data_IF_813079105015
#
_entry.id   IF_813079105015
#
_cell.length_a   1.000
_cell.length_b   1.000
_cell.length_c   1.000
_cell.angle_alpha   90.00
_cell.angle_beta   90.00
_cell.angle_gamma   90.00
#
_symmetry.space_group_name_H-M   'P 1'
#
loop_
_entity.id
_entity.type
_entity.pdbx_description
1 polymer ?
#
# COMPACT_ATOMS: atom_id res chain seq x y z
N UNK A 1 -9.39 -24.92 -7.53
CA UNK A 1 -8.38 -25.24 -7.57
C UNK A 1 -7.25 -24.12 -8.30
N UNK A 2 -8.69 -23.61 -9.48
CA UNK A 2 -8.00 -23.07 -10.88
C UNK A 2 -7.55 -21.49 -9.64
N UNK A 3 -8.23 -21.23 -8.64
CA UNK A 3 -7.68 -20.14 -8.78
C UNK A 3 -6.48 -19.73 -7.52
N UNK A 4 -6.34 -20.99 -7.39
CA UNK A 4 -5.18 -21.40 -6.31
C UNK A 4 -3.95 -21.48 -7.39
N UNK A 5 -4.02 -21.72 -8.50
CA UNK A 5 -2.83 -21.65 -9.73
C UNK A 5 -2.77 -20.64 -9.94
N UNK A 6 -4.03 -19.76 -10.23
CA UNK A 6 -3.54 -18.25 -10.37
C UNK A 6 -2.78 -17.12 -9.61
N UNK A 7 -2.75 -17.24 -8.31
CA UNK A 7 -2.23 -16.81 -7.12
C UNK A 7 -0.70 -17.36 -7.44
N UNK A 8 -0.58 -18.21 -6.87
CA UNK A 8 0.49 -18.89 -7.63
C UNK A 8 1.57 -18.57 -8.31
N UNK A 9 1.11 -18.41 -9.55
CA UNK A 9 1.57 -18.45 -10.79
C UNK A 9 1.60 -16.60 -10.60
N UNK A 10 1.13 -15.54 -9.98
CA UNK A 10 1.41 -14.40 -10.30
C UNK A 10 2.72 -13.99 -8.82
N UNK A 11 2.58 -14.80 -7.82
CA UNK A 11 3.65 -14.59 -6.69
C UNK A 11 5.03 -15.12 -7.82
N UNK A 12 5.17 -15.62 -8.75
CA UNK A 12 6.35 -15.76 -9.02
C UNK A 12 6.24 -15.08 -10.29
N UNK A 13 6.23 -14.79 -10.66
CA UNK A 13 5.83 -13.62 -11.88
C UNK A 13 6.35 -12.17 -11.36
N UNK A 14 5.63 -12.04 -9.60
CA UNK A 14 6.04 -10.71 -9.42
C UNK A 14 7.05 -10.67 -8.11
N UNK A 15 6.98 -11.94 -7.50
CA UNK A 15 7.77 -12.01 -6.27
C UNK A 15 6.92 -11.69 -5.22
N UNK A 16 7.68 -12.23 -4.29
CA UNK A 16 7.13 -12.17 -2.94
C UNK A 16 7.17 -10.10 -2.44
N UNK A 17 5.75 -10.05 -1.47
CA UNK A 17 6.24 -8.36 -1.40
C UNK A 17 7.20 -8.59 -0.47
N UNK A 18 8.13 -7.56 -0.33
CA UNK A 18 9.01 -7.40 0.81
C UNK A 18 8.55 -6.86 2.12
N UNK A 19 9.33 -7.19 3.16
CA UNK A 19 8.77 -6.46 4.79
C UNK A 19 8.47 -5.77 4.37
N UNK A 20 8.89 -4.21 3.92
CA UNK A 20 8.46 -3.24 3.99
C UNK A 20 7.52 -2.75 3.08
N UNK A 21 6.82 -3.07 1.84
CA UNK A 21 5.75 -3.20 1.10
C UNK A 21 4.67 -3.67 2.15
N UNK A 22 4.49 -4.90 2.73
CA UNK A 22 3.66 -5.37 3.54
C UNK A 22 3.50 -4.47 4.77
N UNK A 23 4.54 -3.51 5.54
CA UNK A 23 4.15 -2.98 6.43
C UNK A 23 3.51 -1.32 6.08
N UNK A 24 3.73 -1.19 4.43
CA UNK A 24 3.35 0.39 4.48
C UNK A 24 1.74 0.10 4.07
N UNK A 25 1.99 -0.95 3.56
CA UNK A 25 0.01 -1.85 3.33
C UNK A 25 -0.81 -1.97 4.25
N UNK A 26 -0.15 -2.63 5.30
CA UNK A 26 -0.63 -2.59 6.76
C UNK A 26 -0.76 -1.23 6.98
N UNK A 27 -0.16 -0.19 7.19
CA UNK A 27 -0.33 0.96 7.46
C UNK A 27 -1.37 2.16 6.89
N UNK A 28 -1.39 1.76 5.59
CA UNK A 28 -2.24 2.18 4.53
C UNK A 28 -4.21 1.88 5.12
N UNK A 29 -3.88 0.06 5.25
CA UNK A 29 -5.08 -0.37 5.35
C UNK A 29 -6.14 0.89 7.05
N UNK A 30 -4.90 0.36 8.10
CA UNK A 30 -5.75 0.44 9.22
C UNK A 30 -5.72 1.79 9.57
N UNK A 31 -4.66 3.26 9.11
CA UNK A 31 -4.13 4.56 9.15
C UNK A 31 -5.09 5.48 7.98
N UNK A 32 -4.96 5.39 6.92
CA UNK A 32 -5.51 5.82 5.58
C UNK A 32 -6.90 5.80 5.62
N UNK A 33 -8.00 6.79 5.65
CA UNK A 33 -9.08 6.63 5.32
C UNK A 33 -9.78 5.91 4.58
N UNK A 34 -10.95 5.18 4.98
CA UNK A 34 -11.34 4.33 3.97
C UNK A 34 -12.64 3.86 3.50
N UNK A 35 -13.13 3.82 2.17
CA UNK A 35 -14.53 3.47 2.17
C UNK A 35 -14.98 2.15 1.34
N UNK A 36 -16.18 1.93 1.73
CA UNK A 36 -16.57 0.61 1.19
C UNK A 36 -17.79 0.81 0.22
N UNK A 37 -17.99 -0.21 -0.85
CA UNK A 37 -19.27 -0.28 -2.08
C UNK A 37 -19.00 -1.23 -2.39
N UNK A 38 -20.03 -1.74 -2.89
CA UNK A 38 -19.96 -3.16 -3.47
C UNK A 38 -19.28 -2.86 -5.27
N UNK A 39 -18.86 -3.17 -5.76
CA UNK A 39 -18.70 -3.66 -6.87
C UNK A 39 -18.85 -5.26 -7.38
N UNK A 40 -19.40 -4.99 -8.26
CA UNK A 40 -19.91 -6.53 -8.81
C UNK A 40 -20.55 -7.90 -8.02
N UNK A 41 -20.81 -7.21 -6.87
CA UNK A 41 -21.94 -8.14 -5.97
C UNK A 41 -20.63 -8.68 -5.31
N UNK A 42 -19.69 -8.02 -5.10
CA UNK A 42 -17.98 -7.99 -4.22
C UNK A 42 -17.92 -6.67 -3.16
N UNK A 43 -18.36 -6.77 -1.90
CA UNK A 43 -17.84 -5.59 -0.95
C UNK A 43 -16.38 -5.26 -0.70
N UNK A 44 -16.24 -4.39 -1.17
CA UNK A 44 -14.35 -3.86 -1.37
C UNK A 44 -14.45 -2.65 -1.07
N UNK A 45 -13.14 -2.31 -0.36
CA UNK A 45 -12.77 -1.48 0.62
C UNK A 45 -11.97 -0.96 -0.12
N UNK A 46 -11.75 0.83 -0.23
CA UNK A 46 -11.00 1.74 -1.11
C UNK A 46 -10.58 2.80 -0.76
N UNK A 47 -9.26 3.55 -0.63
CA UNK A 47 -9.02 4.72 -0.14
C UNK A 47 -8.79 5.70 -1.36
N UNK A 48 -8.55 7.31 -0.93
CA UNK A 48 -8.37 8.25 -1.95
C UNK A 48 -7.13 8.57 -2.14
N UNK A 49 -6.56 8.17 -3.35
CA UNK A 49 -4.79 8.67 -3.56
C UNK A 49 -4.17 9.29 -2.58
N UNK A 50 -5.39 11.24 -2.91
CA UNK A 50 -4.39 11.76 -2.25
C UNK A 50 -4.17 11.86 -1.04
N UNK A 51 -5.58 11.04 -0.37
CA UNK A 51 -5.16 11.13 1.42
C UNK A 51 -4.55 9.65 1.49
N UNK A 52 -4.08 9.19 0.58
CA UNK A 52 -2.97 8.26 1.33
C UNK A 52 -1.77 8.73 0.93
N UNK A 53 -1.64 9.61 0.05
CA UNK A 53 -0.15 10.17 -0.25
C UNK A 53 0.13 11.13 1.39
N UNK A 54 -1.13 11.93 1.43
CA UNK A 54 -1.24 12.54 2.94
C UNK A 54 -0.04 11.52 4.24
N UNK A 55 -1.35 10.28 4.47
CA UNK A 55 -0.77 9.67 5.19
C UNK A 55 0.38 8.69 5.54
N UNK A 56 1.08 8.85 4.05
CA UNK A 56 2.23 8.57 3.65
C UNK A 56 3.48 9.59 4.11
N UNK A 57 3.27 10.53 4.02
CA UNK A 57 4.22 11.74 4.26
C UNK A 57 4.27 11.91 6.05
N UNK A 58 3.22 11.78 6.37
CA UNK A 58 2.93 11.86 7.89
C UNK A 58 3.86 10.47 8.65
N UNK A 59 3.73 9.05 8.14
CA UNK A 59 4.53 8.59 8.10
C UNK A 59 6.14 8.21 8.87
N UNK A 60 6.65 7.36 9.63
CA UNK A 60 7.83 6.95 9.83
C UNK A 60 8.82 7.00 8.37
N UNK A 61 7.87 6.90 7.46
CA UNK A 61 8.83 6.35 5.76
C UNK A 61 9.42 7.58 5.31
N UNK A 62 8.54 8.82 5.63
CA UNK A 62 8.50 10.58 5.17
C UNK A 62 9.77 10.98 6.04
N UNK A 63 9.81 10.29 7.71
CA UNK A 63 10.73 11.45 8.57
C UNK A 63 11.83 10.82 8.70
N UNK A 64 12.72 11.14 7.70
CA UNK A 64 14.10 10.47 7.49
C UNK A 64 14.58 10.32 9.01
N UNK A 65 15.66 9.41 9.52
CA UNK A 65 16.89 9.91 10.77
C UNK A 65 17.69 10.40 9.74
N UNK A 66 18.75 11.18 10.98
CA UNK A 66 19.88 11.58 9.96
C UNK A 66 20.74 10.62 9.68
N UNK A 67 21.07 10.48 8.10
CA UNK A 67 21.85 9.58 7.46
C UNK A 67 21.09 8.55 6.52
N UNK A 68 20.09 8.83 6.83
CA UNK A 68 19.49 7.59 5.90
C UNK A 68 17.91 8.56 5.12
N UNK A 69 17.79 8.39 3.48
CA UNK A 69 17.21 8.60 2.49
C UNK A 69 15.42 8.39 3.06
N UNK A 70 14.90 9.35 2.89
CA UNK A 70 13.20 8.97 3.37
C UNK A 70 12.42 8.08 1.97
N UNK A 71 11.88 7.14 2.29
CA UNK A 71 11.30 6.26 0.93
C UNK A 71 10.43 7.04 0.56
N UNK A 72 9.26 8.20 1.27
CA UNK A 72 8.76 8.72 0.58
C UNK A 72 8.85 10.45 0.80
N UNK A 73 9.11 11.11 -0.69
CA UNK A 73 9.25 12.59 -0.38
C UNK A 73 8.51 13.72 -1.05
N UNK A 74 8.19 14.42 -0.86
CA UNK A 74 7.63 15.58 -1.93
C UNK A 74 8.45 15.71 -3.03
N UNK A 75 7.86 15.53 -4.38
CA UNK A 75 8.61 15.97 -5.35
C UNK A 75 8.08 17.68 -6.06
N UNK A 76 8.38 18.45 -5.77
CA UNK A 76 7.90 19.83 -6.66
C UNK A 76 8.19 19.59 -8.32
N UNK A 77 7.38 19.65 -9.17
CA UNK A 77 8.22 19.37 -10.37
C UNK A 77 8.44 20.63 -10.21
#
# INVERSE_FOLDING_TARGET
MAEWRRHRKQILEVGEPFKEEKAVAKYLRFICPTKSTNVMGHRVHYFIASKAVDCLLDSKWAKAKKGEEALFTFESL
#
